data_IF_105822379564
#
_entry.id   IF_105822379564
#
_cell.length_a   1.000
_cell.length_b   1.000
_cell.length_c   1.000
_cell.angle_alpha   90.00
_cell.angle_beta   90.00
_cell.angle_gamma   90.00
#
_symmetry.space_group_name_H-M   'P 1'
#
loop_
_entity.id
_entity.type
_entity.pdbx_description
1 polymer ?
#
# COMPACT_ATOMS: atom_id res chain seq x y z
N UNK A 1 -8.43 -8.09 -13.68
CA UNK A 1 -7.80 -9.32 -13.55
C UNK A 1 -6.22 -8.44 -13.85
N UNK A 2 -6.76 -8.29 -15.57
CA UNK A 2 -5.29 -7.79 -16.55
C UNK A 2 -4.51 -6.76 -16.05
N UNK A 3 -5.43 -5.52 -15.14
CA UNK A 3 -4.40 -4.47 -14.63
C UNK A 3 -3.68 -4.92 -13.48
N UNK A 4 -4.54 -5.70 -12.63
CA UNK A 4 -3.76 -5.68 -10.98
C UNK A 4 -2.87 -6.77 -11.61
N UNK A 5 -2.74 -8.00 -12.19
CA UNK A 5 -1.33 -8.48 -12.57
C UNK A 5 -0.59 -7.49 -12.76
N UNK A 6 -0.64 -7.13 -13.91
CA UNK A 6 0.18 -5.82 -14.20
C UNK A 6 1.40 -5.17 -13.40
N UNK A 7 0.26 -4.80 -12.74
CA UNK A 7 0.40 -3.56 -11.18
C UNK A 7 1.47 -4.41 -10.26
N UNK A 8 1.03 -6.14 -10.07
CA UNK A 8 1.52 -6.98 -9.19
C UNK A 8 3.14 -7.48 -10.10
N UNK A 9 2.99 -7.57 -11.21
CA UNK A 9 4.59 -7.63 -12.09
C UNK A 9 5.55 -6.48 -11.82
N UNK A 10 4.90 -5.41 -11.97
CA UNK A 10 5.59 -3.76 -12.29
C UNK A 10 6.60 -3.89 -10.19
N UNK A 11 5.39 -4.40 -9.19
CA UNK A 11 5.44 -4.34 -7.91
C UNK A 11 6.84 -5.32 -7.97
N UNK A 12 6.57 -6.29 -7.94
CA UNK A 12 7.56 -7.49 -8.10
C UNK A 12 9.11 -6.89 -8.64
N UNK A 13 9.08 -6.61 -9.96
CA UNK A 13 10.31 -5.60 -11.00
C UNK A 13 11.22 -4.35 -10.25
N UNK A 14 10.11 -3.80 -9.27
CA UNK A 14 10.80 -2.65 -8.76
C UNK A 14 11.38 -3.31 -6.94
N UNK A 15 11.22 -4.65 -6.88
CA UNK A 15 11.75 -4.90 -5.53
C UNK A 15 12.93 -5.87 -6.02
N UNK A 16 12.78 -6.63 -7.40
CA UNK A 16 13.98 -7.65 -8.06
C UNK A 16 14.65 -6.07 -8.06
N UNK A 17 14.74 -4.93 -8.63
CA UNK A 17 15.81 -4.30 -8.78
C UNK A 17 16.05 -3.18 -7.72
N UNK A 18 15.63 -3.15 -6.54
CA UNK A 18 16.23 -2.67 -5.49
C UNK A 18 17.04 -3.51 -4.93
N UNK A 19 16.81 -4.84 -4.72
CA UNK A 19 17.55 -6.02 -4.24
C UNK A 19 18.71 -6.33 -4.96
N UNK A 20 18.72 -6.08 -6.28
CA UNK A 20 20.22 -5.99 -7.37
C UNK A 20 21.02 -4.67 -7.01
N UNK A 21 19.97 -3.81 -7.48
CA UNK A 21 20.64 -2.38 -7.41
C UNK A 21 21.47 -1.80 -6.23
N UNK A 22 20.68 -2.30 -4.57
CA UNK A 22 20.86 -1.99 -3.39
C UNK A 22 21.67 -2.72 -2.40
N UNK A 23 21.91 -4.13 -3.15
CA UNK A 23 22.27 -5.24 -1.98
C UNK A 23 23.68 -5.20 -1.71
N UNK A 24 24.84 -4.66 -2.62
CA UNK A 24 26.12 -4.83 -2.14
C UNK A 24 27.04 -3.39 -1.74
N UNK A 25 26.76 -2.89 -0.41
CA UNK A 25 27.27 -1.15 -0.11
C UNK A 25 26.72 -0.24 -0.34
N UNK A 26 25.33 -0.67 -0.30
CA UNK A 26 24.24 0.11 -0.31
C UNK A 26 23.14 -0.75 0.83
N UNK A 27 23.04 -0.39 1.89
CA UNK A 27 22.68 -0.74 2.86
C UNK A 27 21.68 -0.12 3.36
N UNK A 28 21.94 0.99 3.50
CA UNK A 28 21.80 2.16 4.50
C UNK A 28 20.74 3.18 3.42
N UNK A 29 20.16 2.61 1.86
CA UNK A 29 18.95 2.76 1.19
C UNK A 29 17.95 2.80 1.98
N UNK A 30 17.67 3.22 2.72
CA UNK A 30 15.99 2.75 3.26
C UNK A 30 15.25 4.02 2.86
N UNK A 31 15.61 5.19 2.59
CA UNK A 31 15.04 6.53 2.47
C UNK A 31 14.87 6.88 0.98
N UNK A 32 14.00 7.60 0.83
CA UNK A 32 13.20 7.85 -0.83
C UNK A 32 14.40 8.89 -1.38
N UNK A 33 14.52 10.06 -0.59
CA UNK A 33 15.87 10.84 -1.07
C UNK A 33 17.27 10.24 -1.41
N UNK A 34 17.62 9.20 -0.30
CA UNK A 34 19.02 8.04 -0.52
C UNK A 34 18.73 7.77 -1.50
N UNK A 35 17.71 7.00 -1.87
CA UNK A 35 17.45 6.28 -3.24
C UNK A 35 17.52 6.96 -4.15
N UNK A 36 16.98 8.26 -4.26
CA UNK A 36 17.43 9.07 -5.56
C UNK A 36 18.80 9.82 -5.54
N UNK A 37 19.29 9.94 -4.56
CA UNK A 37 20.85 10.10 -4.33
C UNK A 37 21.85 8.90 -5.02
N UNK A 38 21.38 8.22 -4.71
CA UNK A 38 22.14 6.96 -5.03
C UNK A 38 21.79 6.29 -6.52
N UNK A 39 21.06 6.50 -7.39
CA UNK A 39 20.52 6.12 -8.58
C UNK A 39 21.43 7.41 -9.53
N UNK A 40 21.60 8.30 -8.96
CA UNK A 40 22.22 9.37 -9.70
C UNK A 40 23.63 8.38 -10.25
N UNK A 41 24.57 8.26 -9.50
CA UNK A 41 26.04 7.95 -9.81
C UNK A 41 25.76 6.44 -10.25
N UNK A 42 24.73 5.41 -10.08
CA UNK A 42 24.85 4.35 -10.47
C UNK A 42 23.98 4.35 -11.83
N UNK A 43 22.98 5.04 -12.36
CA UNK A 43 22.31 4.78 -13.55
C UNK A 43 21.95 5.48 -14.12
N UNK A 44 22.34 6.98 -13.60
CA UNK A 44 23.04 7.73 -14.53
C UNK A 44 21.46 9.22 -14.25
N UNK A 45 21.78 10.25 -14.74
CA UNK A 45 20.69 11.62 -14.33
C UNK A 45 19.30 11.21 -15.03
N UNK A 46 19.51 10.32 -15.86
CA UNK A 46 17.86 9.80 -16.72
C UNK A 46 17.40 8.91 -16.07
N UNK A 47 18.07 7.71 -15.25
CA UNK A 47 17.12 7.33 -14.43
C UNK A 47 16.61 7.56 -12.85
N UNK A 48 17.73 8.49 -12.35
CA UNK A 48 16.80 9.44 -11.31
C UNK A 48 16.13 10.27 -11.82
N UNK A 49 15.49 11.09 -12.91
CA UNK A 49 14.76 11.40 -13.52
C UNK A 49 13.31 10.61 -13.59
N UNK A 50 13.58 9.53 -14.23
CA UNK A 50 12.76 8.83 -14.65
C UNK A 50 11.86 8.42 -13.25
N UNK A 51 12.17 7.75 -11.88
CA UNK A 51 12.16 7.86 -10.69
C UNK A 51 11.50 8.59 -10.04
N UNK A 52 11.51 10.24 -10.31
CA UNK A 52 11.07 11.44 -9.86
C UNK A 52 9.87 11.45 -10.35
N UNK A 53 10.28 11.55 -11.77
CA UNK A 53 8.15 12.02 -12.35
C UNK A 53 7.77 10.57 -12.57
N UNK A 54 7.75 9.06 -12.17
CA UNK A 54 7.14 7.95 -11.80
C UNK A 54 6.77 8.18 -10.31
N UNK A 55 7.67 8.43 -9.59
CA UNK A 55 6.71 8.95 -8.34
C UNK A 55 6.10 9.85 -8.29
N UNK A 56 5.99 10.91 -8.73
CA UNK A 56 4.78 12.24 -8.58
C UNK A 56 3.83 11.74 -9.30
N UNK A 57 3.82 10.82 -10.58
CA UNK A 57 2.89 10.68 -11.60
C UNK A 57 2.01 9.67 -10.46
N UNK A 58 2.61 8.33 -9.83
CA UNK A 58 2.06 7.92 -8.73
C UNK A 58 1.40 8.39 -7.75
N UNK A 59 2.06 9.27 -7.15
CA UNK A 59 1.19 9.95 -6.02
C UNK A 59 -0.36 10.94 -6.26
N UNK A 60 0.00 11.50 -7.64
CA UNK A 60 -0.91 11.87 -8.32
C UNK A 60 -2.15 11.52 -8.42
N UNK A 61 -2.05 9.79 -9.15
CA UNK A 61 -3.16 9.15 -9.49
C UNK A 61 -3.47 8.46 -8.02
N UNK A 62 -2.86 7.53 -7.29
CA UNK A 62 -3.45 7.67 -5.96
C UNK A 62 -4.20 8.51 -4.94
N UNK A 63 -3.91 9.62 -4.98
CA UNK A 63 -4.45 10.89 -4.23
C UNK A 63 -6.04 11.00 -4.80
N UNK A 64 -5.36 11.26 -6.60
CA UNK A 64 -7.18 11.11 -7.14
C UNK A 64 -7.83 9.62 -6.97
N UNK A 65 -7.58 8.40 -7.12
CA UNK A 65 -8.27 7.12 -6.72
C UNK A 65 -9.09 7.31 -5.69
N UNK A 66 -7.91 7.81 -4.32
CA UNK A 66 -8.11 7.47 -3.24
C UNK A 66 -9.62 8.66 -2.53
N UNK A 67 -9.23 9.59 -3.50
CA UNK A 67 -10.79 10.66 -3.21
C UNK A 67 -11.82 9.76 -3.52
N UNK A 68 -11.63 9.49 -4.87
CA UNK A 68 -12.93 8.84 -5.68
C UNK A 68 -13.59 7.68 -4.66
N UNK A 69 -12.95 6.46 -3.87
CA UNK A 69 -13.19 5.29 -3.67
C UNK A 69 -13.95 6.37 -2.35
N UNK A 70 -13.36 7.12 -1.65
CA UNK A 70 -14.01 7.43 -0.37
C UNK A 70 -15.33 8.49 -0.47
N UNK A 71 -15.61 8.75 -1.76
CA UNK A 71 -16.60 9.54 -1.98
C UNK A 71 -17.89 8.30 -2.31
N UNK A 72 -17.24 7.29 -3.01
CA UNK A 72 -18.13 6.82 -3.28
C UNK A 72 -18.75 5.75 -2.34
N UNK A 73 -17.93 5.21 -0.94
CA UNK A 73 -18.13 4.77 -0.02
C UNK A 73 -18.89 5.54 1.01
N UNK A 74 -18.69 7.06 1.01
CA UNK A 74 -19.72 8.09 1.39
C UNK A 74 -21.04 8.18 1.30
N UNK A 75 -21.39 8.66 -0.42
CA UNK A 75 -22.45 8.15 -1.03
C UNK A 75 -23.57 7.17 -0.62
N UNK A 76 -22.78 5.96 -0.55
CA UNK A 76 -23.23 4.36 -0.53
C UNK A 76 -23.74 4.43 1.32
N UNK A 77 -23.11 5.16 1.91
CA UNK A 77 -23.52 4.51 3.72
C UNK A 77 -23.74 5.68 4.54
N UNK A 78 -23.45 6.53 4.14
CA UNK A 78 -23.79 7.82 5.11
C UNK A 78 -25.13 9.10 4.90
N UNK A 79 -25.10 8.67 3.12
CA UNK A 79 -26.37 9.80 2.65
C UNK A 79 -26.04 11.38 2.80
N UNK A 80 -24.85 11.57 3.28
CA UNK A 80 -24.32 13.41 3.42
C UNK A 80 -24.13 13.20 2.01
N UNK A 81 -24.63 14.64 1.70
CA UNK A 81 -23.65 15.23 0.08
C UNK A 81 -22.34 15.87 0.94
N UNK A 82 -21.58 15.63 0.93
CA UNK A 82 -20.11 16.61 1.74
C UNK A 82 -19.77 17.10 0.33
N UNK A 83 -19.63 18.44 0.17
CA UNK A 83 -18.79 18.90 -1.08
C UNK A 83 -17.29 18.01 -1.29
N UNK A 84 -17.25 17.64 -2.54
CA UNK A 84 -15.66 17.18 -2.52
C UNK A 84 -14.51 18.00 -2.43
N UNK A 85 -14.67 19.35 -2.30
CA UNK A 85 -13.42 20.03 -1.79
C UNK A 85 -12.97 20.14 -0.41
N UNK A 86 -14.54 20.01 0.30
CA UNK A 86 -14.17 19.92 1.84
C UNK A 86 -13.49 18.51 2.12
N UNK A 87 -13.77 17.33 1.37
CA UNK A 87 -13.06 16.32 1.76
C UNK A 87 -12.00 16.13 1.65
N UNK A 88 -11.46 16.54 0.17
CA UNK A 88 -9.79 16.74 -0.31
C UNK A 88 -9.59 17.39 0.97
N UNK A 89 -9.72 18.78 1.22
CA UNK A 89 -8.85 19.05 1.86
C UNK A 89 -8.70 18.70 3.07
N UNK A 90 -10.23 18.14 4.00
CA UNK A 90 -9.80 16.86 5.42
C UNK A 90 -9.09 15.94 5.10
N UNK A 91 -8.98 15.31 3.82
CA UNK A 91 -7.86 13.71 3.75
C UNK A 91 -6.52 14.16 3.59
N UNK A 92 -6.21 15.54 3.12
CA UNK A 92 -5.06 16.48 2.90
C UNK A 92 -4.07 16.72 4.27
N UNK A 93 -4.75 17.06 5.22
CA UNK A 93 -4.56 17.20 6.38
C UNK A 93 -3.22 16.43 6.86
N UNK A 94 -3.17 15.64 7.14
CA UNK A 94 -1.99 14.74 7.87
C UNK A 94 -1.04 14.66 7.05
N UNK A 95 -1.03 15.00 5.47
CA UNK A 95 0.18 14.84 4.64
C UNK A 95 0.35 16.46 4.90
N UNK A 96 -0.08 17.80 5.13
CA UNK A 96 0.13 18.70 5.47
C UNK A 96 0.97 19.03 6.65
N UNK A 97 0.25 18.19 7.66
CA UNK A 97 1.31 18.19 8.96
C UNK A 97 2.24 17.34 8.87
N UNK A 98 2.69 16.72 8.42
CA UNK A 98 4.09 15.85 8.29
C UNK A 98 4.83 16.85 7.60
N UNK A 99 4.30 17.35 6.27
CA UNK A 99 5.16 18.22 5.64
C UNK A 99 5.54 19.73 6.69
N UNK A 100 4.98 19.98 7.24
CA UNK A 100 4.85 21.26 8.30
C UNK A 100 5.66 20.98 9.56
N UNK A 101 5.64 19.76 9.81
CA UNK A 101 6.75 19.34 10.90
C UNK A 101 7.96 18.49 10.53
N UNK A 102 8.33 18.94 9.65
CA UNK A 102 9.09 18.09 8.51
C UNK A 102 9.98 16.70 9.17
N UNK A 103 9.05 16.26 9.19
CA UNK A 103 9.37 14.45 9.27
C UNK A 103 9.83 13.96 7.91
N UNK A 104 10.58 13.28 8.06
CA UNK A 104 11.08 12.11 7.07
C UNK A 104 9.58 11.66 6.20
N UNK A 105 9.56 11.80 4.97
CA UNK A 105 8.61 11.38 4.57
C UNK A 105 8.49 9.80 4.21
N UNK A 106 9.65 9.45 4.24
CA UNK A 106 10.02 7.89 4.77
C UNK A 106 9.31 6.80 5.85
N UNK A 107 9.23 7.31 7.12
CA UNK A 107 8.63 7.14 7.87
C UNK A 107 7.07 7.07 8.08
N UNK A 108 6.56 8.68 7.50
CA UNK A 108 5.16 8.85 7.68
C UNK A 108 4.81 7.49 6.61
N UNK A 109 5.24 6.99 5.50
CA UNK A 109 4.71 5.99 4.66
C UNK A 109 5.09 5.11 5.48
N UNK A 110 5.81 4.64 6.14
CA UNK A 110 5.76 3.14 6.88
C UNK A 110 4.71 3.48 8.24
N UNK A 111 4.75 4.55 8.81
CA UNK A 111 3.26 4.49 9.71
C UNK A 111 1.74 4.63 9.05
N UNK A 112 2.02 4.78 8.09
CA UNK A 112 0.59 4.97 7.37
C UNK A 112 -0.21 3.46 6.84
N UNK A 113 1.47 2.29 6.33
CA UNK A 113 1.37 1.21 6.05
C UNK A 113 0.56 0.19 7.15
N UNK A 114 1.30 0.71 8.32
CA UNK A 114 0.88 0.12 10.06
C UNK A 114 -0.74 0.00 9.75
N UNK A 115 -0.63 1.41 9.89
CA UNK A 115 -2.51 2.11 10.27
C UNK A 115 -3.23 1.02 8.95
N UNK A 116 -2.88 1.15 7.67
CA UNK A 116 -3.54 0.67 6.93
C UNK A 116 -3.37 -0.83 7.00
N UNK A 117 -2.32 -1.88 7.69
CA UNK A 117 -2.35 -3.39 8.00
C UNK A 117 -3.29 -3.97 9.16
N UNK A 118 -3.44 -2.33 9.65
CA UNK A 118 -4.39 -2.76 10.78
C UNK A 118 -6.35 -2.51 10.65
N UNK A 119 -5.98 -1.80 9.34
CA UNK A 119 -7.64 -1.22 8.59
C UNK A 119 -7.83 -2.63 7.87
N UNK A 120 -7.48 -3.36 6.97
CA UNK A 120 -7.17 -4.11 5.81
C UNK A 120 -8.09 -5.63 6.33
N UNK A 121 -8.07 -6.04 7.97
CA UNK A 121 -8.64 -7.33 8.09
C UNK A 121 -10.07 -6.90 7.40
N UNK A 122 -10.64 -5.79 8.30
CA UNK A 122 -11.73 -5.81 8.73
C UNK A 122 -12.76 -5.75 7.03
N UNK A 123 -12.63 -4.92 6.00
CA UNK A 123 -13.40 -5.07 4.34
C UNK A 123 -12.51 -6.71 3.69
N UNK A 124 -11.78 -7.36 4.10
CA UNK A 124 -11.21 -8.60 3.57
C UNK A 124 -12.28 -9.49 4.13
N UNK A 125 -11.99 -9.46 5.32
CA UNK A 125 -13.38 -10.86 6.33
C UNK A 125 -14.47 -10.73 5.81
N UNK A 126 -14.90 -8.97 5.56
CA UNK A 126 -16.23 -8.50 5.14
C UNK A 126 -16.58 -9.13 3.58
N UNK A 127 -15.86 -8.70 3.05
CA UNK A 127 -15.91 -9.38 1.34
C UNK A 127 -16.17 -10.83 1.51
N UNK A 128 -15.00 -11.37 1.84
CA UNK A 128 -15.27 -13.05 1.88
C UNK A 128 -16.83 -13.30 2.21
N UNK A 129 -16.96 -12.83 3.26
CA UNK A 129 -18.46 -13.79 4.01
C UNK A 129 -19.58 -13.47 2.82
N UNK A 130 -19.34 -12.08 2.43
CA UNK A 130 -20.62 -11.81 1.61
C UNK A 130 -20.42 -12.36 0.02
N UNK A 131 -18.95 -12.24 -0.54
CA UNK A 131 -19.14 -12.91 -1.85
C UNK A 131 -19.62 -14.37 -1.32
N UNK A 132 -19.07 -15.42 -0.40
CA UNK A 132 -19.71 -16.91 -0.26
C UNK A 132 -21.34 -17.07 -0.42
N UNK A 133 -22.33 -15.60 0.19
CA UNK A 133 -23.62 -16.29 0.20
C UNK A 133 -24.70 -15.60 -0.92
N UNK A 134 -24.97 -17.03 -1.13
CA UNK A 134 -25.70 -16.63 -2.38
C UNK A 134 -27.02 -15.66 -2.30
N UNK A 135 -27.66 -15.85 -1.17
CA UNK A 135 -28.77 -15.20 -1.07
C UNK A 135 -28.55 -13.56 -0.97
N UNK A 136 -27.14 -13.71 -0.94
CA UNK A 136 -27.25 -12.22 -1.27
C UNK A 136 -26.40 -11.38 -2.55
N UNK A 137 -25.45 -12.57 -2.79
CA UNK A 137 -25.10 -12.26 -4.78
C UNK A 137 -25.37 -13.57 -5.78
N UNK A 138 -26.78 -13.88 -5.60
CA UNK A 138 -27.24 -14.79 -6.11
C UNK A 138 -26.56 -15.92 -7.32
N UNK A 139 -26.47 -15.40 -8.67
CA UNK A 139 -25.35 -15.82 -9.78
C UNK A 139 -24.28 -15.41 -9.67
N UNK A 140 -23.90 -14.58 -8.71
CA UNK A 140 -22.91 -13.80 -8.98
C UNK A 140 -22.06 -14.07 -7.40
N UNK A 141 -22.48 -15.31 -6.52
CA UNK A 141 -21.77 -15.91 -5.81
C UNK A 141 -20.75 -16.81 -6.40
N UNK A 142 -19.74 -16.17 -5.42
CA UNK A 142 -18.36 -17.02 -5.78
C UNK A 142 -18.53 -19.13 -5.92
N UNK A 143 -17.91 -19.25 -7.02
CA UNK A 143 -17.88 -20.84 -7.35
C UNK A 143 -16.64 -21.20 -6.06
N UNK A 144 -16.93 -22.45 -5.90
CA UNK A 144 -16.02 -23.59 -4.83
C UNK A 144 -14.75 -23.13 -4.86
N UNK A 145 -14.01 -23.11 -5.94
CA UNK A 145 -12.66 -22.91 -6.25
C UNK A 145 -12.43 -21.43 -6.21
N UNK A 146 -12.79 -20.51 -6.72
CA UNK A 146 -12.78 -19.02 -6.35
C UNK A 146 -12.97 -18.68 -5.01
N UNK A 147 -13.54 -19.13 -3.60
CA UNK A 147 -13.66 -18.91 -2.69
C UNK A 147 -12.81 -19.62 -1.37
N UNK A 148 -12.35 -21.15 -2.55
CA UNK A 148 -10.37 -21.47 -1.79
C UNK A 148 -9.67 -20.44 -2.19
N UNK A 149 -9.44 -20.12 -2.96
CA UNK A 149 -8.67 -19.24 -3.65
C UNK A 149 -8.34 -18.10 -2.85
N UNK A 150 -10.06 -17.22 -2.46
CA UNK A 150 -9.61 -16.35 -1.93
C UNK A 150 -9.50 -16.50 -0.18
N UNK A 151 -10.22 -17.95 0.11
CA UNK A 151 -9.58 -17.67 1.84
C UNK A 151 -8.24 -17.82 1.49
N UNK A 152 -7.77 -18.65 1.21
CA UNK A 152 -6.15 -18.73 0.92
C UNK A 152 -5.13 -17.64 0.96
N UNK A 153 -5.50 -16.78 -0.37
CA UNK A 153 -5.11 -15.28 0.00
C UNK A 153 -5.51 -14.55 0.71
N UNK A 154 -6.43 -14.24 1.49
CA UNK A 154 -7.00 -13.80 2.70
C UNK A 154 -6.18 -14.30 3.59
N UNK A 155 -6.09 -15.24 3.92
CA UNK A 155 -5.09 -16.34 5.30
C UNK A 155 -3.80 -15.44 5.22
N UNK A 156 -2.82 -15.42 3.62
CA UNK A 156 -1.61 -15.04 3.32
C UNK A 156 -1.37 -13.81 3.44
N UNK A 157 -2.44 -12.85 3.35
CA UNK A 157 -2.52 -11.27 3.94
C UNK A 157 -2.86 -10.96 4.89
N UNK A 158 -3.57 -12.05 5.84
CA UNK A 158 -3.60 -11.80 7.00
C UNK A 158 -2.38 -11.64 7.92
N UNK A 159 -1.60 -12.98 7.95
CA UNK A 159 -0.53 -13.64 8.67
C UNK A 159 0.60 -12.54 8.05
N UNK A 160 0.88 -11.81 6.93
CA UNK A 160 1.76 -11.07 6.42
C UNK A 160 1.39 -9.83 7.28
N UNK A 161 0.64 -9.32 7.56
CA UNK A 161 0.15 -7.82 8.12
C UNK A 161 0.50 -8.12 9.50
N UNK A 162 0.01 -9.68 10.13
CA UNK A 162 -0.02 -9.80 11.54
C UNK A 162 1.65 -9.67 11.81
N UNK A 163 2.61 -10.04 10.97
CA UNK A 163 3.91 -10.29 10.80
C UNK A 163 4.54 -8.89 11.07
N UNK A 164 4.21 -7.87 10.30
CA UNK A 164 4.44 -6.72 9.88
C UNK A 164 3.84 -5.70 11.08
N UNK A 165 2.66 -6.13 12.10
CA UNK A 165 2.28 -5.31 13.33
C UNK A 165 3.35 -5.91 14.13
N UNK A 166 3.92 -7.04 14.45
CA UNK A 166 4.76 -7.52 15.12
C UNK A 166 5.78 -7.23 15.70
N UNK A 167 6.19 -6.81 14.40
CA UNK A 167 7.59 -6.78 14.07
C UNK A 167 7.68 -4.93 14.10
N UNK A 168 6.72 -4.10 13.63
CA UNK A 168 6.37 -2.80 14.21
C UNK A 168 6.92 -2.36 15.49
N UNK A 169 5.96 -3.44 16.04
CA UNK A 169 5.84 -3.47 17.89
C UNK A 169 7.36 -4.33 18.49
N UNK A 170 8.49 -4.53 17.90
CA UNK A 170 9.35 -4.49 18.06
C UNK A 170 9.47 -6.26 19.14
N UNK A 171 8.36 -7.15 18.53
CA UNK A 171 8.10 -8.26 19.12
C UNK A 171 9.03 -9.34 18.49
N UNK A 172 10.34 -9.44 19.56
CA UNK A 172 11.49 -10.86 18.70
C UNK A 172 10.52 -11.88 18.27
N UNK A 173 10.50 -11.80 17.18
CA UNK A 173 9.90 -13.59 16.03
C UNK A 173 11.09 -14.64 16.28
N UNK A 174 10.83 -15.80 16.79
CA UNK A 174 12.06 -16.54 16.70
C UNK A 174 11.71 -17.00 15.34
N UNK A 175 13.49 -17.06 14.85
CA UNK A 175 13.49 -17.30 13.78
C UNK A 175 14.28 -16.61 12.73
N UNK A 176 13.62 -15.17 12.60
CA UNK A 176 14.24 -14.13 12.38
C UNK A 176 14.83 -12.88 13.13
N UNK A 177 15.99 -13.27 13.49
CA UNK A 177 17.19 -12.16 14.22
C UNK A 177 17.38 -11.59 12.91
N UNK A 178 16.67 -10.08 12.96
CA UNK A 178 17.45 -9.17 12.33
C UNK A 178 19.13 -9.13 12.36
N UNK A 179 19.66 -9.56 11.55
CA UNK A 179 20.94 -8.82 11.61
C UNK A 179 21.59 -7.70 11.86
N UNK A 180 21.99 -7.45 13.23
CA UNK A 180 22.66 -6.19 13.85
C UNK A 180 23.52 -5.74 12.84
#
# INVERSE_FOLDING_TARGET
LIALAVAGLVNMAMVIMAASAFHEGHSDVAEIETAYSTLTPLLGAGAAGAFLTALLASGLSSSAVGTMAGQMIMQGFVGFKIPIWVRRLVTMIPAFVVVALGTNATNALVISQVVLSIALPLPMISLLMFTRRADIMGQFANSRLTQIAALVGTTIVLLLNTFLILQTFGVPIPGLSAGS
#
